data_IF_084467323638
#
_entry.id   IF_084467323638
#
_cell.length_a   1.000
_cell.length_b   1.000
_cell.length_c   1.000
_cell.angle_alpha   90.00
_cell.angle_beta   90.00
_cell.angle_gamma   90.00
#
_symmetry.space_group_name_H-M   'P 1'
#
loop_
_entity.id
_entity.type
_entity.pdbx_description
1 polymer ?
#
# COMPACT_ATOMS: atom_id res chain seq x y z
N UNK A 1 20.62 2.16 -2.74
CA UNK A 1 19.89 3.81 -2.47
C UNK A 1 18.71 3.13 -2.27
N UNK A 2 18.50 4.47 -0.73
CA UNK A 2 17.11 4.56 0.24
C UNK A 2 16.14 4.26 -0.75
N UNK A 3 14.87 4.01 -1.32
CA UNK A 3 13.72 4.20 -1.83
C UNK A 3 13.54 5.40 -0.75
N UNK A 4 12.83 6.69 -1.42
CA UNK A 4 12.28 7.84 -0.25
C UNK A 4 11.06 7.23 0.22
N UNK A 5 10.49 6.38 0.84
CA UNK A 5 9.70 5.58 1.82
C UNK A 5 8.70 6.95 2.41
N UNK A 6 7.69 7.48 2.30
CA UNK A 6 6.63 8.30 2.81
C UNK A 6 5.45 7.93 3.67
N UNK A 7 5.34 7.73 4.86
CA UNK A 7 4.21 6.71 5.25
C UNK A 7 2.95 7.92 5.49
N UNK A 8 1.92 7.06 4.39
CA UNK A 8 0.49 8.45 4.91
C UNK A 8 -0.49 7.98 5.28
N UNK A 9 -0.65 6.10 6.18
CA UNK A 9 -1.59 5.98 6.32
C UNK A 9 -1.33 4.65 6.85
N UNK A 10 -1.72 4.48 8.30
CA UNK A 10 -1.16 3.08 9.27
C UNK A 10 -2.92 3.01 9.86
N UNK A 11 -3.26 1.23 10.00
CA UNK A 11 -4.79 1.21 9.85
C UNK A 11 -5.19 -0.59 10.31
N UNK A 12 -5.49 -0.48 11.56
CA UNK A 12 -5.68 -1.73 12.06
C UNK A 12 -6.59 -2.61 10.58
N UNK A 13 -6.10 -4.25 10.52
CA UNK A 13 -6.22 -5.13 9.36
C UNK A 13 -7.52 -5.67 10.27
N UNK A 14 -8.83 -5.30 10.00
CA UNK A 14 -10.32 -6.06 10.67
C UNK A 14 -9.99 -7.31 10.58
N UNK A 15 -10.22 -8.33 11.68
CA UNK A 15 -10.38 -9.77 11.28
C UNK A 15 -9.09 -10.22 11.98
N UNK A 16 -8.36 -9.56 12.49
CA UNK A 16 -6.61 -9.99 12.68
C UNK A 16 -7.41 -9.53 14.20
N UNK A 17 -5.93 -9.72 15.61
CA UNK A 17 -5.50 -9.05 16.34
C UNK A 17 -4.65 -8.21 16.54
N UNK A 18 -3.33 -8.46 15.31
CA UNK A 18 -2.43 -7.93 15.73
C UNK A 18 -2.26 -7.31 13.85
N UNK A 19 -3.18 -7.29 13.23
CA UNK A 19 -2.27 -7.40 12.13
C UNK A 19 -2.72 -5.36 11.39
N UNK A 20 -2.04 -5.38 10.48
CA UNK A 20 -2.15 -3.63 9.72
C UNK A 20 -2.15 -3.81 8.43
N UNK A 21 -3.05 -2.33 7.87
CA UNK A 21 -2.65 -1.87 6.55
C UNK A 21 -1.83 -0.91 6.69
N UNK A 22 -0.61 -0.88 6.22
CA UNK A 22 0.19 0.27 5.85
C UNK A 22 -0.25 1.27 4.20
N UNK A 23 -0.18 2.44 4.09
CA UNK A 23 -0.50 3.01 2.70
C UNK A 23 0.72 4.10 2.91
N UNK A 24 2.08 3.93 1.98
CA UNK A 24 3.00 5.04 2.03
C UNK A 24 3.21 5.29 0.28
N UNK A 25 3.75 6.30 0.02
CA UNK A 25 4.03 6.87 -1.09
C UNK A 25 6.11 6.11 -1.43
N UNK A 26 6.20 5.53 -2.56
CA UNK A 26 7.82 5.83 -2.32
C UNK A 26 8.28 6.17 -4.08
N UNK A 27 9.21 7.07 -4.23
CA UNK A 27 9.78 7.34 -4.73
C UNK A 27 10.96 6.86 -5.39
N UNK A 28 11.05 6.71 -7.06
CA UNK A 28 11.46 5.83 -8.15
C UNK A 28 11.99 4.55 -7.16
N UNK A 29 10.73 3.55 -7.41
CA UNK A 29 10.79 2.07 -6.90
C UNK A 29 11.72 1.54 -7.90
N UNK A 30 11.47 1.51 -8.84
CA UNK A 30 12.02 0.56 -9.96
C UNK A 30 13.59 1.56 -10.80
N UNK A 31 14.13 3.10 -10.13
CA UNK A 31 15.13 3.14 -10.75
C UNK A 31 15.13 4.70 -10.40
N UNK A 32 16.53 5.55 -10.90
CA UNK A 32 16.47 6.33 -10.96
C UNK A 32 15.50 7.72 -12.02
N UNK A 33 14.52 8.26 -11.95
CA UNK A 33 13.94 9.02 -13.14
C UNK A 33 12.39 8.23 -12.96
N UNK A 34 12.21 7.16 -12.43
CA UNK A 34 10.94 6.54 -12.16
C UNK A 34 10.00 6.96 -11.44
N UNK A 35 8.80 7.05 -12.24
CA UNK A 35 7.41 7.76 -11.36
C UNK A 35 7.15 7.00 -9.71
N UNK A 36 7.20 7.91 -9.09
CA UNK A 36 6.72 7.55 -7.96
C UNK A 36 5.48 6.67 -7.61
N UNK A 37 5.22 6.05 -7.12
CA UNK A 37 3.62 4.78 -6.72
C UNK A 37 3.43 5.61 -5.40
N UNK A 38 1.80 4.96 -5.00
CA UNK A 38 1.39 4.78 -3.90
C UNK A 38 1.83 2.80 -3.65
N UNK A 39 2.14 2.42 -1.99
CA UNK A 39 2.22 1.50 -1.98
C UNK A 39 1.70 0.98 -0.60
N UNK A 40 0.89 -0.17 -1.04
CA UNK A 40 -0.04 -0.51 0.05
C UNK A 40 0.32 -2.37 0.64
N UNK A 41 0.94 -1.83 2.07
CA UNK A 41 1.27 -3.05 2.39
C UNK A 41 0.44 -3.71 3.61
N UNK A 42 0.05 -5.08 3.92
CA UNK A 42 -0.51 -5.61 4.18
C UNK A 42 0.18 -6.29 5.51
N UNK A 43 0.16 -6.44 6.75
CA UNK A 43 1.40 -7.39 7.82
C UNK A 43 0.21 -7.89 8.57
N UNK A 44 0.11 -9.11 8.42
CA UNK A 44 -1.00 -9.97 9.84
C UNK A 44 0.01 -10.32 11.06
N UNK A 45 0.89 -9.74 11.46
CA UNK A 45 1.60 -10.10 12.69
C UNK A 45 1.89 -9.06 13.08
N UNK A 46 2.03 -8.50 14.54
CA UNK A 46 2.23 -7.46 15.29
C UNK A 46 4.32 -7.47 14.74
N UNK A 47 5.01 -6.22 14.81
CA UNK A 47 6.21 -6.55 14.96
C UNK A 47 6.91 -7.19 13.42
N UNK A 48 6.15 -7.43 12.80
CA UNK A 48 6.76 -7.86 11.16
C UNK A 48 7.47 -6.67 10.88
N UNK A 49 9.01 -7.24 10.34
CA UNK A 49 9.20 -6.11 9.46
C UNK A 49 9.45 -5.72 7.76
N UNK A 50 8.55 -6.66 7.22
CA UNK A 50 7.89 -6.79 6.07
C UNK A 50 7.16 -7.20 5.99
N UNK A 51 5.76 -6.48 4.83
CA UNK A 51 4.50 -6.84 4.81
C UNK A 51 4.25 -8.15 4.21
N UNK A 52 3.14 -8.41 4.60
CA UNK A 52 2.80 -10.15 4.24
C UNK A 52 2.51 -9.78 2.50
N UNK A 53 2.13 -8.86 2.19
CA UNK A 53 1.16 -8.54 1.12
C UNK A 53 1.85 -7.77 0.94
N UNK A 54 2.12 -7.37 -0.75
CA UNK A 54 2.59 -5.25 -0.78
C UNK A 54 1.94 -5.47 -2.26
N UNK A 55 1.28 -4.10 -2.74
CA UNK A 55 1.25 -3.52 -3.97
C UNK A 55 1.75 -2.44 -4.37
N UNK A 56 2.28 -2.22 -5.32
CA UNK A 56 2.73 -0.75 -6.36
C UNK A 56 1.30 -0.29 -7.12
N UNK A 57 1.31 0.48 -6.57
CA UNK A 57 -0.04 1.24 -7.72
C UNK A 57 0.78 2.82 -8.27
N UNK A 58 0.83 2.53 -9.60
CA UNK A 58 1.37 3.71 -10.62
C UNK A 58 0.39 5.06 -10.13
N UNK A 59 1.00 5.91 -9.85
CA UNK A 59 0.02 7.44 -9.29
C UNK A 59 -1.49 7.47 -10.39
N UNK A 60 -0.56 7.84 -12.04
CA UNK A 60 -2.03 7.37 -12.99
C UNK A 60 -2.84 6.33 -13.25
N UNK A 61 -3.01 5.75 -12.17
CA UNK A 61 -4.10 4.36 -12.14
C UNK A 61 -4.67 4.79 -10.71
N UNK A 62 -4.40 5.30 -9.72
CA UNK A 62 -4.95 5.00 -8.50
C UNK A 62 -6.30 5.96 -8.05
N UNK A 63 -7.11 6.24 -9.02
CA UNK A 63 -8.28 7.20 -9.53
C UNK A 63 -9.02 5.53 -9.82
N UNK A 64 -8.88 4.86 -10.97
CA UNK A 64 -9.31 3.98 -11.89
C UNK A 64 -9.41 2.56 -10.46
N UNK A 65 -8.47 2.27 -9.69
CA UNK A 65 -8.17 1.56 -8.54
C UNK A 65 -9.35 1.50 -6.92
N UNK A 66 -9.36 3.33 -7.02
CA UNK A 66 -10.25 3.49 -5.96
C UNK A 66 -11.81 3.19 -6.47
N UNK A 67 -12.25 3.37 -7.63
CA UNK A 67 -13.11 3.11 -8.28
C UNK A 67 -13.85 1.97 -7.96
N UNK A 68 -12.46 1.12 -8.45
CA UNK A 68 -12.82 -0.44 -8.34
C UNK A 68 -12.93 -1.23 -7.16
N UNK A 69 -12.09 -0.67 -6.16
CA UNK A 69 -12.42 -1.11 -4.63
C UNK A 69 -13.51 -0.71 -4.38
N UNK A 70 -14.27 0.67 -4.55
CA UNK A 70 -15.47 0.86 -4.25
C UNK A 70 -16.68 -0.16 -4.83
N UNK A 71 -16.73 -0.36 -5.74
CA UNK A 71 -17.84 -1.14 -6.62
C UNK A 71 -17.22 -2.82 -5.58
N UNK A 72 -15.95 -3.07 -5.76
CA UNK A 72 -15.95 -4.21 -5.15
C UNK A 72 -16.57 -4.29 -3.59
N UNK A 73 -16.37 -3.14 -3.16
CA UNK A 73 -16.95 -3.40 -1.74
C UNK A 73 -18.63 -3.14 -1.81
N UNK A 74 -19.30 -2.90 -2.47
CA UNK A 74 -20.72 -3.19 -2.89
C UNK A 74 -21.35 -4.59 -2.98
N UNK A 75 -20.36 -5.60 -3.35
CA UNK A 75 -20.57 -6.87 -3.78
C UNK A 75 -19.35 -7.89 -2.61
N UNK A 76 -19.29 -7.58 -1.83
CA UNK A 76 -19.03 -8.06 -0.97
C UNK A 76 -19.66 -8.01 0.14
#
# INVERSE_FOLDING_TARGET
>A
MSDKINKISEMPLSGTNDGKIVVNTIAEPYGPKSNSVASIGIFLQAGAKEPDWKVHIPKEDIDDVILALQEAKKTL
#
